data_IF_046532761834
#
_entry.id   IF_046532761834
#
_cell.length_a   1.000
_cell.length_b   1.000
_cell.length_c   1.000
_cell.angle_alpha   90.00
_cell.angle_beta   90.00
_cell.angle_gamma   90.00
#
_symmetry.space_group_name_H-M   'P 1'
#
loop_
_entity.id
_entity.type
_entity.pdbx_description
1 polymer ?
#
# COMPACT_ATOMS: atom_id res chain seq x y z
N UNK A 1 -27.54 -48.16 26.52
CA UNK A 1 -26.86 -46.58 27.09
C UNK A 1 -26.20 -45.64 25.96
N UNK A 2 -26.99 -44.53 25.55
CA UNK A 2 -26.49 -44.07 24.31
C UNK A 2 -27.22 -42.35 24.24
N UNK A 3 -26.16 -41.68 24.90
CA UNK A 3 -26.46 -40.60 25.58
C UNK A 3 -26.63 -39.27 23.79
N UNK A 4 -27.34 -39.17 22.92
CA UNK A 4 -27.15 -38.07 22.15
C UNK A 4 -26.51 -36.65 23.20
N UNK A 5 -25.55 -36.45 22.73
CA UNK A 5 -24.94 -35.22 23.22
C UNK A 5 -25.59 -33.87 22.03
N UNK A 6 -26.87 -33.23 22.34
CA UNK A 6 -27.50 -31.77 22.29
C UNK A 6 -27.07 -30.72 22.31
N UNK A 7 -25.99 -30.42 21.59
CA UNK A 7 -25.64 -29.08 21.45
C UNK A 7 -26.52 -27.96 22.22
N UNK A 8 -25.81 -26.71 23.48
CA UNK A 8 -26.54 -25.64 23.95
C UNK A 8 -27.52 -24.96 23.01
N UNK A 9 -28.38 -24.26 22.90
CA UNK A 9 -29.10 -23.46 22.06
C UNK A 9 -28.22 -22.03 22.71
N UNK A 10 -27.91 -21.31 21.60
CA UNK A 10 -27.27 -19.98 22.03
C UNK A 10 -28.16 -19.25 22.30
N UNK A 11 -28.72 -18.35 23.23
CA UNK A 11 -29.12 -17.08 23.52
C UNK A 11 -28.97 -15.90 23.13
N UNK A 12 -30.59 -15.37 22.84
CA UNK A 12 -30.01 -14.18 22.49
C UNK A 12 -29.50 -12.85 23.02
N UNK A 13 -28.82 -12.45 22.34
CA UNK A 13 -27.95 -11.20 23.09
C UNK A 13 -29.05 -9.93 23.49
N UNK A 14 -29.48 -9.42 24.26
CA UNK A 14 -30.30 -8.55 24.61
C UNK A 14 -29.00 -7.04 24.72
N UNK A 15 -28.00 -6.98 23.75
CA UNK A 15 -27.12 -5.27 23.58
C UNK A 15 -28.46 -4.68 23.25
N UNK A 16 -29.07 -3.47 23.94
CA UNK A 16 -29.71 -2.61 24.10
C UNK A 16 -28.67 -1.27 22.90
N UNK A 17 -29.14 -0.75 22.02
CA UNK A 17 -28.55 0.29 20.95
C UNK A 17 -28.19 1.11 22.18
N UNK A 18 -26.59 1.38 22.17
CA UNK A 18 -26.41 2.48 22.59
C UNK A 18 -26.62 3.69 21.64
N UNK A 19 -27.80 4.40 21.97
CA UNK A 19 -27.83 5.95 21.35
C UNK A 19 -26.74 6.92 21.42
N UNK A 20 -25.83 6.83 20.76
CA UNK A 20 -24.69 8.15 20.21
C UNK A 20 -25.45 9.09 20.02
N UNK A 21 -25.23 10.36 20.44
CA UNK A 21 -25.96 11.31 20.50
C UNK A 21 -25.00 11.73 19.00
N UNK A 22 -25.54 11.77 17.68
CA UNK A 22 -24.95 12.63 16.89
C UNK A 22 -24.82 14.03 17.04
N UNK A 23 -23.65 14.30 17.60
CA UNK A 23 -22.94 16.27 17.21
C UNK A 23 -23.22 16.35 16.19
N UNK A 24 -23.78 17.07 15.30
CA UNK A 24 -23.57 17.07 14.25
C UNK A 24 -22.57 18.30 14.13
N UNK A 25 -21.62 17.93 13.98
CA UNK A 25 -20.36 19.12 13.40
C UNK A 25 -20.80 19.36 12.65
N UNK A 26 -21.12 21.40 13.16
CA UNK A 26 -21.32 22.18 11.78
C UNK A 26 -19.52 22.12 10.99
N UNK A 27 -19.11 21.34 10.13
CA UNK A 27 -18.36 21.59 9.34
C UNK A 27 -18.83 22.88 8.24
N UNK A 28 -18.32 23.65 8.57
CA UNK A 28 -18.55 24.52 7.21
C UNK A 28 -16.88 24.18 6.28
N UNK A 29 -17.77 23.83 5.27
CA UNK A 29 -17.32 23.82 3.71
C UNK A 29 -16.40 24.63 3.49
N UNK A 30 -15.33 24.31 3.72
CA UNK A 30 -14.40 25.28 2.85
C UNK A 30 -14.91 25.60 1.56
N UNK A 31 -15.00 26.32 0.78
CA UNK A 31 -15.19 26.31 -0.82
C UNK A 31 -13.89 25.82 -1.65
N UNK A 32 -14.00 25.06 -2.15
CA UNK A 32 -13.46 24.44 -3.25
C UNK A 32 -12.48 25.73 -3.83
N UNK A 33 -11.13 25.87 -3.71
CA UNK A 33 -10.55 26.43 -4.66
C UNK A 33 -10.42 26.28 -6.01
N UNK A 34 -11.20 26.72 -6.86
CA UNK A 34 -11.31 26.37 -8.54
C UNK A 34 -9.93 26.76 -9.20
N UNK A 35 -9.01 25.61 -9.38
CA UNK A 35 -8.28 26.29 -10.50
C UNK A 35 -8.60 26.30 -11.76
N UNK A 36 -8.54 27.38 -12.75
CA UNK A 36 -8.68 27.92 -14.19
C UNK A 36 -6.95 27.43 -14.63
N UNK A 37 -7.53 26.74 -15.87
CA UNK A 37 -6.50 26.67 -16.47
C UNK A 37 -6.34 27.53 -17.67
N UNK A 38 -5.14 28.20 -18.18
CA UNK A 38 -4.94 28.99 -19.10
C UNK A 38 -5.33 28.38 -20.48
N UNK A 39 -6.13 29.09 -20.98
CA UNK A 39 -6.24 28.92 -22.44
C UNK A 39 -5.00 29.17 -23.50
N UNK A 40 -5.01 27.65 -24.69
CA UNK A 40 -3.89 27.41 -25.10
C UNK A 40 -2.68 26.57 -24.35
N UNK A 41 -3.12 26.38 -23.43
CA UNK A 41 -1.60 25.60 -22.40
C UNK A 41 -1.39 24.01 -22.79
N UNK A 42 -0.09 23.99 -23.40
CA UNK A 42 0.47 22.98 -23.67
C UNK A 42 0.07 21.84 -22.63
N UNK A 43 -1.01 20.63 -23.23
CA UNK A 43 -0.90 19.49 -21.98
C UNK A 43 0.43 18.91 -22.42
N UNK A 44 1.20 18.59 -21.92
CA UNK A 44 2.26 17.29 -21.94
C UNK A 44 1.60 15.81 -21.09
N UNK A 45 1.22 14.88 -22.17
CA UNK A 45 0.91 13.61 -21.66
C UNK A 45 2.28 13.02 -21.13
N UNK A 46 1.79 13.13 -19.35
CA UNK A 46 2.80 12.30 -18.42
C UNK A 46 3.11 10.80 -18.16
N UNK A 47 3.06 9.96 -18.52
CA UNK A 47 2.89 8.49 -18.20
C UNK A 47 3.92 8.27 -16.29
N UNK A 48 3.08 8.33 -15.28
CA UNK A 48 3.24 8.13 -13.86
C UNK A 48 4.17 7.13 -13.99
N UNK A 49 3.84 5.97 -14.82
CA UNK A 49 4.46 4.41 -14.50
C UNK A 49 5.93 4.52 -15.14
N UNK A 50 5.88 5.36 -16.26
CA UNK A 50 7.82 5.25 -16.94
C UNK A 50 8.62 5.67 -15.46
N UNK A 51 8.04 6.86 -14.78
CA UNK A 51 9.53 7.17 -13.79
C UNK A 51 9.18 6.18 -12.87
N UNK A 52 8.28 5.28 -12.47
CA UNK A 52 8.42 4.12 -11.35
C UNK A 52 9.15 2.89 -11.95
N UNK A 53 9.51 3.32 -13.24
CA UNK A 53 10.13 1.55 -13.84
C UNK A 53 11.61 2.02 -14.19
N UNK A 54 12.03 3.54 -13.65
CA UNK A 54 13.08 3.80 -14.15
C UNK A 54 14.47 4.00 -13.14
N UNK A 55 15.34 2.77 -13.34
CA UNK A 55 16.49 2.73 -12.66
C UNK A 55 17.04 3.80 -11.57
N UNK A 56 17.07 4.63 -12.42
CA UNK A 56 17.73 5.77 -12.07
C UNK A 56 17.21 6.53 -10.90
N UNK A 57 15.98 6.81 -11.39
CA UNK A 57 14.73 7.49 -10.65
C UNK A 57 15.14 6.99 -9.05
N UNK A 58 14.47 5.65 -9.14
CA UNK A 58 13.99 4.45 -7.84
C UNK A 58 15.85 4.85 -7.16
N UNK A 59 16.52 4.44 -7.69
CA UNK A 59 18.31 4.66 -6.65
C UNK A 59 18.53 6.10 -6.20
N UNK A 60 17.97 7.18 -6.96
CA UNK A 60 18.29 8.31 -6.80
C UNK A 60 17.27 8.64 -5.31
N UNK A 61 15.86 8.33 -5.65
CA UNK A 61 14.89 8.33 -4.26
C UNK A 61 15.00 7.43 -2.99
N UNK A 62 15.49 5.91 -3.23
CA UNK A 62 15.80 5.06 -1.95
C UNK A 62 17.50 5.64 -1.44
N UNK A 63 18.19 6.59 -2.44
CA UNK A 63 19.51 6.92 -1.58
C UNK A 63 19.08 8.30 -0.59
N UNK A 64 18.34 9.13 -1.17
CA UNK A 64 17.95 10.08 -0.76
C UNK A 64 16.81 9.95 0.77
N UNK A 65 16.02 9.24 0.44
CA UNK A 65 16.14 8.17 2.05
C UNK A 65 16.46 7.70 3.16
N UNK A 66 17.51 7.22 2.46
CA UNK A 66 18.44 6.48 3.26
C UNK A 66 19.53 7.80 4.36
N UNK A 67 19.70 8.98 3.26
CA UNK A 67 20.66 10.12 3.92
C UNK A 67 19.48 10.54 4.90
N UNK A 68 18.21 10.84 4.50
CA UNK A 68 16.91 11.23 5.61
C UNK A 68 16.75 10.36 6.95
N UNK A 69 16.99 9.61 6.43
CA UNK A 69 16.87 8.33 7.92
C UNK A 69 16.00 8.13 7.95
N UNK A 70 14.76 8.03 6.73
CA UNK A 70 13.65 7.12 6.51
C UNK A 70 13.30 6.40 6.25
N UNK A 71 13.48 5.09 6.41
CA UNK A 71 13.67 3.54 6.24
C UNK A 71 11.83 3.53 5.99
N UNK A 72 10.79 4.19 5.98
CA UNK A 72 9.60 3.91 5.68
C UNK A 72 9.46 4.45 4.40
N UNK A 73 10.13 5.51 3.96
CA UNK A 73 10.14 5.69 2.56
C UNK A 73 10.86 4.70 1.45
N UNK A 74 11.74 4.34 1.52
CA UNK A 74 12.71 3.53 1.02
C UNK A 74 11.63 2.38 0.97
N UNK A 75 10.74 1.81 1.96
CA UNK A 75 9.59 0.76 1.69
C UNK A 75 8.39 1.38 0.73
N UNK A 76 8.14 2.66 0.51
CA UNK A 76 7.09 2.79 -0.40
C UNK A 76 7.82 2.83 -1.47
N UNK A 77 8.76 3.07 -1.80
CA UNK A 77 9.34 3.69 -3.01
C UNK A 77 9.84 2.23 -4.05
N UNK A 78 9.50 1.10 -2.90
CA UNK A 78 10.25 -0.08 -3.61
C UNK A 78 8.91 -0.85 -3.96
N UNK A 79 7.57 -0.57 -3.13
CA UNK A 79 6.00 -0.83 -2.88
C UNK A 79 5.40 -0.20 -4.06
N UNK A 80 5.96 0.65 -4.68
CA UNK A 80 5.31 1.67 -5.55
C UNK A 80 5.88 1.06 -7.26
N UNK A 81 7.40 0.51 -6.84
CA UNK A 81 7.95 0.05 -7.72
C UNK A 81 7.38 -1.38 -8.50
N UNK A 82 7.32 -2.17 -7.58
CA UNK A 82 6.41 -3.56 -7.50
C UNK A 82 5.57 -3.59 -7.57
N UNK A 83 4.85 -2.28 -7.67
CA UNK A 83 2.87 -2.07 -8.56
C UNK A 83 3.25 -1.48 -9.59
N UNK A 84 4.14 -0.83 -10.28
CA UNK A 84 3.89 -0.42 -11.49
C UNK A 84 4.82 -2.17 -12.40
N UNK A 85 5.48 -2.70 -11.58
CA UNK A 85 6.03 -4.41 -12.09
C UNK A 85 4.66 -5.00 -12.20
N UNK A 86 3.43 -5.20 -11.68
CA UNK A 86 2.18 -6.05 -11.68
C UNK A 86 2.77 -7.30 -10.76
N UNK A 87 2.87 -6.55 -9.37
CA UNK A 87 3.60 -7.29 -8.37
C UNK A 87 3.21 -9.41 -8.32
N UNK A 88 2.22 -9.61 -8.86
CA UNK A 88 1.88 -10.60 -9.04
C UNK A 88 2.33 -11.80 -9.92
N UNK A 89 2.37 -11.46 -10.95
CA UNK A 89 3.15 -11.88 -12.22
C UNK A 89 4.93 -11.87 -12.28
N UNK A 90 4.94 -10.76 -11.26
CA UNK A 90 6.74 -11.08 -11.14
C UNK A 90 7.35 -12.11 -10.06
N UNK A 91 6.43 -11.87 -8.82
CA UNK A 91 7.17 -12.86 -7.90
C UNK A 91 6.77 -14.34 -8.22
N UNK A 92 6.11 -14.65 -8.97
CA UNK A 92 5.68 -16.04 -9.47
C UNK A 92 7.08 -16.14 -10.38
N UNK A 93 7.20 -15.53 -11.18
CA UNK A 93 8.67 -15.56 -12.32
C UNK A 93 10.16 -15.14 -11.16
N UNK A 94 10.31 -14.78 -10.34
CA UNK A 94 11.30 -14.49 -9.55
C UNK A 94 11.39 -15.84 -8.17
N UNK A 95 10.66 -16.45 -8.44
CA UNK A 95 10.52 -17.46 -7.22
C UNK A 95 10.74 -17.18 -5.92
N UNK A 96 9.88 -16.09 -5.85
CA UNK A 96 9.50 -15.09 -4.02
C UNK A 96 8.18 -15.73 -3.76
N UNK A 97 8.09 -16.22 -2.40
CA UNK A 97 7.52 -16.50 -1.91
C UNK A 97 6.21 -15.24 -1.54
N UNK A 98 4.97 -15.75 -2.42
CA UNK A 98 4.16 -14.36 -1.54
C UNK A 98 4.12 -14.19 0.17
N UNK A 99 4.39 -14.87 0.93
CA UNK A 99 4.41 -14.73 2.30
C UNK A 99 5.47 -13.59 2.50
N UNK A 100 6.56 -13.68 1.65
CA UNK A 100 7.53 -12.77 2.05
C UNK A 100 7.47 -11.41 1.21
N UNK A 101 6.54 -11.42 0.08
CA UNK A 101 5.82 -9.94 -0.49
C UNK A 101 5.18 -9.50 0.90
N UNK A 102 4.47 -10.54 1.27
CA UNK A 102 3.26 -9.82 2.31
C UNK A 102 3.91 -8.94 3.51
N UNK A 103 4.97 -10.08 3.83
CA UNK A 103 5.81 -8.96 5.04
C UNK A 103 6.84 -7.89 4.80
N UNK A 104 7.49 -7.72 3.74
CA UNK A 104 7.42 -6.70 3.01
C UNK A 104 6.62 -5.59 3.09
N UNK A 105 5.26 -6.17 2.64
CA UNK A 105 4.42 -4.53 2.60
C UNK A 105 3.85 -4.19 3.97
N UNK A 106 3.89 -5.48 4.66
CA UNK A 106 3.32 -4.83 5.87
C UNK A 106 3.65 -4.31 7.01
N UNK A 107 5.10 -3.70 6.72
CA UNK A 107 5.29 -2.59 7.82
C UNK A 107 6.61 -3.65 8.41
N UNK A 108 6.97 -5.08 7.90
CA UNK A 108 8.29 -4.85 8.42
C UNK A 108 9.56 -5.31 7.53
N UNK A 109 10.60 -4.29 8.54
CA UNK A 109 11.99 -3.64 7.80
C UNK A 109 12.58 -4.84 7.25
N UNK A 110 12.04 -5.02 5.87
CA UNK A 110 12.92 -6.30 5.65
C UNK A 110 14.44 -6.34 4.97
N UNK A 111 15.65 -7.67 5.50
CA UNK A 111 16.66 -7.39 5.46
C UNK A 111 17.09 -7.17 3.81
N UNK A 112 18.49 -6.58 4.07
CA UNK A 112 19.23 -6.10 2.26
C UNK A 112 19.05 -6.89 1.67
N UNK A 113 19.53 -8.57 2.12
CA UNK A 113 19.52 -9.76 1.47
C UNK A 113 17.72 -9.62 0.45
N UNK A 114 16.84 -9.74 1.43
CA UNK A 114 15.37 -9.94 0.65
C UNK A 114 15.45 -8.54 -0.40
N UNK A 115 15.45 -7.52 0.08
CA UNK A 115 15.55 -6.16 -1.03
C UNK A 115 16.54 -6.25 -2.23
N UNK A 116 17.50 -6.76 -2.49
CA UNK A 116 18.73 -7.23 -3.18
C UNK A 116 17.71 -8.33 -3.70
N UNK A 117 17.58 -9.40 -3.43
CA UNK A 117 17.08 -10.69 -4.49
C UNK A 117 15.69 -10.14 -5.34
N UNK A 118 14.91 -9.19 -4.41
CA UNK A 118 13.58 -8.62 -5.36
C UNK A 118 14.26 -7.70 -6.47
N UNK A 119 14.51 -6.82 -5.96
CA UNK A 119 15.64 -5.35 -6.93
C UNK A 119 16.56 -6.46 -8.33
N UNK A 120 17.50 -7.53 -7.97
CA UNK A 120 18.02 -8.39 -8.96
C UNK A 120 16.84 -8.91 -9.73
N UNK A 121 15.84 -9.50 -9.21
CA UNK A 121 14.87 -10.38 -10.24
C UNK A 121 13.95 -9.00 -10.85
N UNK A 122 13.67 -7.72 -10.68
CA UNK A 122 13.91 -6.89 -11.46
C UNK A 122 13.99 -6.69 -13.10
N UNK A 123 15.37 -6.86 -12.77
CA UNK A 123 16.43 -6.29 -13.83
C UNK A 123 16.59 -7.82 -14.57
N UNK A 124 16.70 -9.12 -14.39
CA UNK A 124 16.96 -10.34 -14.93
C UNK A 124 15.85 -11.04 -14.93
#
# INVERSE_FOLDING_TARGET
MDKVKTSPKRRPSTSKPLRTKRHKANMKTKEATQVTIKEGANITEVDPIANLLNPDLIGSAIMQCLIENDPEGVMEIIEDHLYALNKSKFLREADIPRSTMYQLLKRKNPTIKTLAKIMYATHH
#
